data_IF_352670655112
#
_entry.id   IF_352670655112
#
_cell.length_a   1.000
_cell.length_b   1.000
_cell.length_c   1.000
_cell.angle_alpha   90.00
_cell.angle_beta   90.00
_cell.angle_gamma   90.00
#
_symmetry.space_group_name_H-M   'P 1'
#
loop_
_entity.id
_entity.type
_entity.pdbx_description
1 polymer ?
#
# COMPACT_ATOMS: atom_id res chain seq x y z
N UNK A 1 -16.08 24.45 -14.16
CA UNK A 1 -15.99 23.21 -13.61
C UNK A 1 -16.52 22.28 -13.86
N UNK A 2 -17.12 20.98 -14.83
CA UNK A 2 -17.65 20.08 -14.11
C UNK A 2 -17.05 19.75 -13.59
N UNK A 3 -17.64 18.80 -11.51
CA UNK A 3 -16.80 18.32 -11.36
C UNK A 3 -17.13 17.20 -11.63
N UNK A 4 -16.68 15.67 -12.18
CA UNK A 4 -16.54 14.51 -13.12
C UNK A 4 -17.17 13.75 -11.94
N UNK A 5 -18.15 13.35 -11.43
CA UNK A 5 -19.13 12.81 -10.49
C UNK A 5 -18.68 11.26 -10.66
N UNK A 6 -17.96 10.91 -11.70
CA UNK A 6 -17.28 9.48 -11.40
C UNK A 6 -16.27 8.90 -10.85
N UNK A 7 -15.67 9.74 -10.24
CA UNK A 7 -13.91 10.31 -9.63
C UNK A 7 -13.95 9.06 -8.65
N UNK A 8 -13.38 7.76 -8.44
CA UNK A 8 -13.03 7.47 -7.44
C UNK A 8 -12.23 7.79 -6.38
N UNK A 9 -11.21 8.61 -7.04
CA UNK A 9 -10.42 8.92 -6.65
C UNK A 9 -9.70 10.21 -6.96
N UNK A 10 -9.85 11.75 -6.27
CA UNK A 10 -9.20 12.74 -7.19
C UNK A 10 -7.88 12.91 -6.17
N UNK A 11 -6.78 12.94 -6.61
CA UNK A 11 -5.35 13.46 -6.06
C UNK A 11 -5.30 15.26 -6.48
N UNK A 12 -5.32 15.71 -6.22
CA UNK A 12 -4.76 17.45 -6.08
C UNK A 12 -3.38 17.86 -5.98
N UNK A 13 -2.49 18.79 -6.48
CA UNK A 13 -1.25 18.94 -5.97
C UNK A 13 -0.88 18.61 -4.69
N UNK A 14 -0.58 17.31 -4.69
CA UNK A 14 -0.17 16.60 -3.21
C UNK A 14 1.56 16.56 -3.29
N UNK A 15 1.55 17.13 -1.84
CA UNK A 15 2.94 17.18 -1.72
C UNK A 15 3.58 16.24 -0.16
N UNK A 16 4.34 15.45 -0.31
CA UNK A 16 4.88 14.41 1.00
C UNK A 16 6.04 14.89 1.59
N UNK A 17 6.32 15.69 2.41
CA UNK A 17 7.80 15.67 2.72
C UNK A 17 8.25 14.64 4.18
N UNK A 18 9.29 14.12 4.11
CA UNK A 18 10.18 13.73 4.90
C UNK A 18 10.77 14.67 5.91
N UNK A 19 10.92 15.03 7.00
CA UNK A 19 11.65 15.46 7.97
C UNK A 19 13.13 14.40 8.54
N UNK A 20 14.00 14.31 8.27
CA UNK A 20 15.38 14.13 8.89
C UNK A 20 15.97 14.68 10.26
N UNK A 21 16.13 14.17 11.19
CA UNK A 21 16.79 15.22 12.23
C UNK A 21 18.60 14.34 11.80
N UNK A 22 19.51 15.22 11.33
CA UNK A 22 21.07 15.16 11.21
C UNK A 22 21.40 14.96 12.61
N UNK A 23 21.41 13.50 13.04
CA UNK A 23 21.83 13.16 14.42
C UNK A 23 23.89 13.12 14.15
N UNK A 24 24.00 14.60 14.59
CA UNK A 24 25.33 14.86 14.47
C UNK A 24 25.99 13.73 15.89
N UNK A 25 27.34 13.41 15.44
CA UNK A 25 28.02 12.65 16.71
C UNK A 25 27.91 13.23 18.43
N UNK A 26 27.26 12.60 19.15
CA UNK A 26 27.13 12.57 20.19
C UNK A 26 28.11 13.67 21.28
N UNK A 27 29.39 13.44 20.82
CA UNK A 27 30.80 13.99 21.40
C UNK A 27 30.62 15.53 20.62
N UNK A 28 29.94 15.61 19.91
CA UNK A 28 29.86 17.11 18.60
C UNK A 28 28.69 18.30 19.34
N UNK A 29 27.48 17.50 20.12
CA UNK A 29 26.90 18.32 20.88
C UNK A 29 26.70 19.01 22.00
N UNK A 30 28.06 18.57 22.89
CA UNK A 30 27.69 18.99 24.51
C UNK A 30 28.67 20.58 24.59
N UNK A 31 29.35 21.06 23.54
CA UNK A 31 29.99 22.31 23.30
C UNK A 31 29.24 23.26 22.77
N UNK A 32 28.16 23.00 21.83
CA UNK A 32 27.85 23.90 20.76
C UNK A 32 26.46 24.12 20.84
N UNK A 33 25.17 24.79 20.86
CA UNK A 33 24.18 25.09 20.94
C UNK A 33 24.12 25.59 19.45
N UNK A 34 24.08 23.86 18.30
CA UNK A 34 23.91 24.78 17.05
C UNK A 34 22.43 24.22 17.15
N UNK A 35 21.96 24.81 16.38
CA UNK A 35 20.17 24.95 15.80
C UNK A 35 20.49 23.25 14.70
N UNK A 36 19.96 22.81 15.36
CA UNK A 36 19.85 21.23 14.78
C UNK A 36 18.71 21.60 12.95
N UNK A 37 20.07 21.33 11.89
CA UNK A 37 19.59 21.26 10.61
C UNK A 37 18.35 19.52 10.31
N UNK A 38 17.04 20.87 9.85
CA UNK A 38 16.09 19.49 9.46
C UNK A 38 16.33 19.38 7.64
N UNK A 39 16.95 18.42 7.54
CA UNK A 39 16.78 18.01 5.92
C UNK A 39 15.57 17.71 6.20
N UNK A 40 15.07 18.11 4.80
CA UNK A 40 13.60 17.70 4.12
C UNK A 40 13.86 17.00 3.32
N UNK A 41 13.47 15.70 3.38
CA UNK A 41 13.58 14.89 1.80
C UNK A 41 11.83 14.83 1.34
N UNK A 42 11.96 15.18 0.19
CA UNK A 42 10.65 15.65 -0.50
C UNK A 42 10.34 14.30 -1.27
N UNK A 43 9.48 13.43 -0.47
CA UNK A 43 8.85 11.77 -1.12
C UNK A 43 7.76 11.90 -2.52
N UNK A 44 7.52 13.16 -2.28
CA UNK A 44 5.93 13.70 -3.38
C UNK A 44 6.03 15.16 -3.73
N UNK A 45 5.99 15.41 -4.66
CA UNK A 45 6.10 17.01 -5.49
C UNK A 45 4.69 16.96 -6.20
N UNK A 46 3.96 17.74 -6.09
CA UNK A 46 3.25 18.17 -6.52
C UNK A 46 2.18 17.16 -7.37
N UNK A 47 1.72 16.12 -7.39
CA UNK A 47 1.06 14.84 -8.07
C UNK A 47 -0.32 15.08 -7.94
N UNK A 48 -0.97 15.55 -9.07
CA UNK A 48 -2.14 15.21 -9.68
C UNK A 48 -2.37 14.42 -10.65
N UNK A 49 -4.12 13.56 -9.99
CA UNK A 49 -4.32 12.68 -11.03
C UNK A 49 -5.64 12.24 -10.52
N UNK A 50 -6.24 11.53 -11.42
CA UNK A 50 -8.02 11.40 -11.20
C UNK A 50 -8.06 9.56 -11.49
N UNK A 51 -8.59 8.98 -10.97
CA UNK A 51 -9.01 7.68 -10.56
C UNK A 51 -10.50 7.26 -11.32
N UNK A 52 -11.08 6.83 -12.26
CA UNK A 52 -12.45 6.89 -12.05
C UNK A 52 -13.27 5.49 -11.56
N UNK A 53 -14.08 5.22 -11.67
CA UNK A 53 -14.73 4.06 -10.84
C UNK A 53 -14.57 3.14 -11.66
N UNK A 54 -14.40 1.61 -11.15
CA UNK A 54 -14.17 0.68 -12.39
C UNK A 54 -12.83 0.73 -13.09
N UNK A 55 -11.89 1.34 -12.60
CA UNK A 55 -10.74 1.79 -13.89
C UNK A 55 -9.77 1.59 -12.61
N UNK A 56 -8.51 0.83 -13.50
CA UNK A 56 -7.35 0.36 -12.64
C UNK A 56 -6.21 1.35 -13.30
N UNK A 57 -5.56 2.01 -11.59
CA UNK A 57 -4.55 3.01 -12.14
C UNK A 57 -2.96 2.00 -11.63
N UNK A 58 -2.17 2.06 -12.87
CA UNK A 58 -0.77 1.72 -12.31
C UNK A 58 0.39 2.96 -12.03
N UNK A 59 0.56 2.70 -10.84
CA UNK A 59 1.80 3.78 -10.47
C UNK A 59 3.17 2.66 -10.76
N UNK A 60 4.27 3.45 -11.67
CA UNK A 60 5.36 3.04 -11.77
C UNK A 60 6.18 3.82 -11.63
N UNK A 61 7.95 3.44 -11.60
CA UNK A 61 9.21 4.49 -11.28
C UNK A 61 9.79 3.73 -10.58
N UNK A 62 11.12 3.82 -10.56
CA UNK A 62 12.09 3.75 -9.57
C UNK A 62 11.80 3.66 -8.28
N UNK A 63 12.85 2.62 -7.67
CA UNK A 63 12.42 2.70 -6.06
C UNK A 63 13.15 3.97 -5.32
N UNK A 64 12.27 4.31 -4.17
CA UNK A 64 12.57 5.49 -3.62
C UNK A 64 12.10 6.97 -4.55
N UNK A 65 11.30 6.41 -5.22
CA UNK A 65 10.63 7.40 -6.35
C UNK A 65 8.91 7.97 -5.32
N UNK A 66 8.77 7.52 -4.35
CA UNK A 66 7.43 8.19 -3.85
C UNK A 66 6.30 7.09 -3.81
N UNK A 67 6.03 5.63 -4.71
CA UNK A 67 4.69 5.07 -4.82
C UNK A 67 3.88 4.69 -3.97
N UNK A 68 5.30 3.84 -2.84
CA UNK A 68 4.43 3.73 -1.59
C UNK A 68 4.31 4.59 -0.47
N UNK A 69 4.67 5.68 -1.28
CA UNK A 69 4.21 6.84 0.24
C UNK A 69 2.92 7.94 0.07
N UNK A 70 2.52 7.97 -1.66
CA UNK A 70 1.77 8.17 -2.36
C UNK A 70 0.44 6.59 -1.39
N UNK A 71 0.76 5.89 -1.54
CA UNK A 71 -0.30 4.79 -1.77
C UNK A 71 -1.14 4.81 -0.30
N UNK A 72 0.32 5.28 0.40
CA UNK A 72 -0.05 5.14 2.23
C UNK A 72 -0.64 6.83 2.60
N UNK A 73 -0.51 7.48 1.59
CA UNK A 73 -1.25 8.80 2.00
C UNK A 73 -2.87 8.57 1.17
N UNK A 74 -3.13 8.17 0.24
CA UNK A 74 -4.28 7.53 -0.56
C UNK A 74 -5.35 7.01 0.72
N UNK A 75 -4.64 5.41 1.33
CA UNK A 75 -4.90 5.13 2.46
C UNK A 75 -5.11 5.37 3.69
N UNK A 76 -5.10 7.09 3.98
CA UNK A 76 -5.27 7.66 5.05
C UNK A 76 -4.10 7.25 5.81
N UNK A 77 -3.21 6.25 6.03
CA UNK A 77 -2.03 6.36 6.94
C UNK A 77 -1.46 7.63 7.01
N UNK A 78 -1.78 8.24 6.66
CA UNK A 78 -0.79 9.57 6.77
C UNK A 78 -1.32 11.00 5.75
N UNK A 79 -1.55 11.94 6.64
CA UNK A 79 -1.90 13.53 5.63
C UNK A 79 -1.10 13.71 4.50
N UNK A 80 -0.98 14.47 3.58
CA UNK A 80 -0.27 14.75 2.77
C UNK A 80 0.37 16.34 3.20
N UNK A 81 1.46 16.91 3.40
CA UNK A 81 1.40 18.26 3.64
C UNK A 81 0.77 19.26 3.55
N UNK A 82 1.17 18.87 1.96
CA UNK A 82 -0.03 19.84 0.79
C UNK A 82 -0.70 19.85 -0.18
N UNK A 83 -1.97 19.71 -0.81
CA UNK A 83 -2.78 18.99 -1.73
C UNK A 83 -3.85 18.92 -1.15
N UNK A 84 -4.55 18.07 -1.87
CA UNK A 84 -6.03 17.46 -1.65
C UNK A 84 -6.43 16.02 -1.92
N UNK A 85 -6.53 14.84 -1.09
CA UNK A 85 -6.77 13.61 -1.53
C UNK A 85 -8.10 13.12 -1.37
N UNK A 86 -9.64 13.34 -2.26
CA UNK A 86 -10.79 12.80 -2.45
C UNK A 86 -10.93 11.55 -2.59
N UNK A 87 -11.67 10.88 -1.74
CA UNK A 87 -12.08 9.41 -2.06
C UNK A 87 -13.32 9.21 -2.59
N UNK A 88 -14.18 10.17 -2.77
CA UNK A 88 -15.66 10.47 -3.06
C UNK A 88 -16.54 9.81 -2.28
N UNK A 89 -16.31 9.72 -1.02
CA UNK A 89 -16.67 8.17 0.05
C UNK A 89 -16.58 6.89 -0.38
N UNK A 90 -15.27 6.24 -0.98
CA UNK A 90 -14.79 5.39 -0.90
C UNK A 90 -14.08 4.75 0.14
N UNK A 91 -14.14 3.32 0.57
CA UNK A 91 -12.78 3.34 1.17
C UNK A 91 -11.47 2.56 0.47
N UNK A 92 -10.70 2.82 1.62
CA UNK A 92 -9.62 2.17 0.96
C UNK A 92 -9.18 1.42 1.57
N UNK A 93 -8.75 0.24 1.02
CA UNK A 93 -8.12 -0.92 1.55
C UNK A 93 -6.56 -0.71 0.86
N UNK A 94 -5.79 -1.06 1.95
CA UNK A 94 -4.33 -1.45 1.23
C UNK A 94 -3.50 -2.70 1.59
N UNK A 95 -3.96 -3.33 0.04
CA UNK A 95 -3.28 -4.87 0.02
C UNK A 95 -2.06 -5.20 0.02
N UNK A 96 -1.44 -5.46 0.60
CA UNK A 96 0.21 -6.01 0.07
C UNK A 96 0.37 -7.33 -0.25
N UNK A 97 0.82 -7.76 -1.27
CA UNK A 97 0.69 -9.29 -1.74
C UNK A 97 1.38 -10.26 -0.38
N UNK A 98 0.62 -11.14 -0.50
CA UNK A 98 0.76 -12.10 0.50
C UNK A 98 0.99 -11.29 2.06
N UNK A 99 -0.02 -10.66 2.36
CA UNK A 99 -0.27 -10.24 4.05
C UNK A 99 -0.48 -11.67 4.71
N UNK A 100 0.01 -12.34 5.65
CA UNK A 100 -0.09 -13.04 6.78
C UNK A 100 -0.24 -14.71 5.59
N UNK A 101 0.54 -14.57 4.54
CA UNK A 101 1.19 -16.01 4.14
C UNK A 101 2.21 -16.54 5.01
N UNK A 102 2.13 -17.58 5.41
CA UNK A 102 3.02 -18.35 5.63
C UNK A 102 4.10 -19.56 4.58
N UNK A 103 4.64 -19.68 4.23
CA UNK A 103 5.48 -20.13 3.47
C UNK A 103 5.62 -22.11 3.33
N UNK A 104 5.50 -22.41 4.98
CA UNK A 104 5.53 -23.19 5.48
C UNK A 104 4.05 -24.09 5.09
N UNK A 105 2.71 -22.93 5.08
CA UNK A 105 1.76 -23.86 4.77
C UNK A 105 0.83 -23.83 3.35
N UNK A 106 0.16 -24.56 2.68
CA UNK A 106 -0.30 -24.87 1.36
C UNK A 106 -0.82 -23.78 1.40
N UNK A 107 -0.89 -23.26 -0.19
CA UNK A 107 -2.59 -22.21 -0.91
C UNK A 107 -3.51 -22.18 -0.15
N UNK A 108 -3.80 -23.40 0.06
CA UNK A 108 -5.20 -23.07 0.77
C UNK A 108 -5.08 -23.10 2.35
N UNK A 109 -4.20 -23.61 2.87
CA UNK A 109 -4.15 -22.97 4.47
C UNK A 109 -3.81 -21.49 4.20
N UNK A 110 -3.49 -21.05 3.58
CA UNK A 110 -2.82 -19.57 3.38
C UNK A 110 -4.32 -18.60 2.69
N UNK A 111 -5.15 -19.25 2.49
CA UNK A 111 -6.69 -18.41 1.95
C UNK A 111 -7.50 -18.07 3.41
N UNK A 112 -6.83 -19.65 3.99
CA UNK A 112 -8.40 -19.24 5.01
C UNK A 112 -7.69 -18.38 6.21
N UNK A 113 -5.84 -18.08 6.18
CA UNK A 113 -5.42 -17.63 7.28
C UNK A 113 -5.34 -16.43 6.70
N UNK A 114 -5.29 -15.46 5.66
CA UNK A 114 -5.51 -14.06 4.99
C UNK A 114 -6.24 -13.76 5.30
N UNK A 115 -7.67 -14.99 4.54
CA UNK A 115 -9.39 -14.11 4.83
C UNK A 115 -9.75 -14.36 6.22
N UNK A 116 -9.31 -14.88 6.50
CA UNK A 116 -9.62 -14.46 8.44
C UNK A 116 -8.84 -12.93 9.34
N UNK A 117 -7.91 -13.09 8.91
CA UNK A 117 -6.86 -11.61 8.92
C UNK A 117 -7.52 -10.82 8.57
N UNK A 118 -8.24 -10.94 7.52
CA UNK A 118 -9.11 -9.65 6.63
C UNK A 118 -10.38 -9.42 7.04
N UNK A 119 -10.67 -10.23 8.80
CA UNK A 119 -12.20 -10.60 8.90
C UNK A 119 -12.98 -11.11 8.13
N UNK A 120 -12.85 -12.11 7.30
CA UNK A 120 -13.86 -12.65 6.86
C UNK A 120 -14.24 -14.19 8.02
N UNK A 121 -15.46 -14.26 7.72
CA UNK A 121 -15.66 -15.46 8.58
C UNK A 121 -14.97 -17.18 7.96
N UNK A 122 -14.71 -18.14 8.90
CA UNK A 122 -14.08 -19.51 7.99
C UNK A 122 -15.08 -19.75 7.14
N UNK A 123 -16.59 -19.73 7.58
CA UNK A 123 -17.24 -20.35 6.65
C UNK A 123 -17.58 -19.59 5.27
N UNK A 124 -17.42 -18.13 5.14
CA UNK A 124 -17.45 -17.35 4.00
C UNK A 124 -16.19 -17.43 3.33
N UNK A 125 -15.31 -17.65 3.09
CA UNK A 125 -13.95 -18.20 2.75
C UNK A 125 -13.96 -19.74 2.27
N UNK A 126 -14.51 -20.73 3.14
CA UNK A 126 -14.88 -21.48 2.52
C UNK A 126 -15.60 -22.34 1.78
N UNK A 127 -16.87 -21.13 1.34
CA UNK A 127 -17.51 -21.26 0.51
C UNK A 127 -17.08 -20.63 -1.30
N UNK A 128 -16.23 -19.64 -1.05
CA UNK A 128 -15.49 -18.97 -1.51
C UNK A 128 -14.50 -19.84 -2.24
N UNK A 129 -13.93 -20.68 -1.83
CA UNK A 129 -12.57 -21.75 -1.78
C UNK A 129 -12.54 -21.98 -3.01
N UNK A 130 -13.61 -22.33 -4.09
CA UNK A 130 -13.48 -23.16 -5.17
C UNK A 130 -13.09 -22.01 -6.21
N UNK A 131 -14.35 -20.69 -6.51
CA UNK A 131 -13.36 -19.57 -6.70
C UNK A 131 -12.31 -18.98 -6.79
N UNK A 132 -12.01 -18.58 -5.67
CA UNK A 132 -10.38 -18.28 -5.82
C UNK A 132 -9.15 -19.49 -6.26
N UNK A 133 -9.37 -20.89 -5.60
CA UNK A 133 -8.70 -21.30 -6.79
C UNK A 133 -8.79 -21.90 -8.12
N UNK A 134 -10.16 -21.93 -8.98
CA UNK A 134 -10.57 -21.05 -10.24
C UNK A 134 -9.52 -19.88 -10.66
N UNK A 135 -9.70 -19.10 -9.77
CA UNK A 135 -8.94 -17.52 -10.58
C UNK A 135 -7.62 -17.78 -10.12
N UNK A 136 -6.93 -18.30 -9.11
CA UNK A 136 -5.43 -18.50 -9.08
C UNK A 136 -4.73 -19.21 -10.17
N UNK A 137 -5.54 -20.56 -11.00
CA UNK A 137 -4.98 -21.11 -11.82
C UNK A 137 -4.05 -22.08 -11.88
N UNK A 138 -3.46 -22.10 -10.38
CA UNK A 138 -2.20 -22.96 -10.10
C UNK A 138 -3.05 -24.51 -9.84
N UNK A 139 -4.18 -25.04 -10.23
CA UNK A 139 -4.58 -26.67 -10.24
C UNK A 139 -3.73 -27.01 -8.89
N UNK A 140 -3.17 -28.16 -8.90
CA UNK A 140 -2.41 -28.82 -7.92
C UNK A 140 -1.93 -28.33 -7.07
N UNK A 141 -0.86 -27.43 -6.72
CA UNK A 141 -0.24 -26.80 -6.69
C UNK A 141 -0.64 -25.99 -5.30
N UNK A 142 -2.13 -25.47 -5.24
CA UNK A 142 -2.90 -25.42 -3.91
C UNK A 142 -2.77 -25.82 -2.58
N UNK A 143 -2.13 -27.16 -2.55
CA UNK A 143 -2.69 -28.15 -1.78
C UNK A 143 -1.18 -28.60 -1.11
N UNK A 144 -0.31 -27.57 -1.92
CA UNK A 144 1.33 -27.97 -2.13
C UNK A 144 2.05 -26.33 -0.94
N UNK A 145 2.60 -26.40 -0.11
CA UNK A 145 3.62 -25.48 0.58
C UNK A 145 4.28 -24.46 -0.38
N UNK A 146 3.63 -22.70 0.25
CA UNK A 146 3.68 -21.87 -0.71
C UNK A 146 5.27 -21.95 -1.28
N UNK A 147 6.20 -22.12 -0.43
CA UNK A 147 7.86 -22.35 -0.80
C UNK A 147 8.20 -22.92 -1.67
N UNK A 148 6.98 -23.47 -2.64
CA UNK A 148 7.38 -24.46 -3.59
C UNK A 148 6.86 -23.42 -5.01
N UNK A 149 6.50 -22.18 -4.31
CA UNK A 149 5.32 -21.48 -5.95
C UNK A 149 6.22 -20.60 -6.67
N UNK A 150 6.00 -20.44 -7.78
CA UNK A 150 7.26 -19.49 -8.55
C UNK A 150 6.77 -17.81 -8.03
N UNK A 151 7.80 -17.05 -8.82
CA UNK A 151 7.26 -16.07 -8.43
C UNK A 151 5.85 -15.38 -8.80
N UNK A 152 5.70 -15.84 -10.08
CA UNK A 152 4.31 -15.93 -10.62
C UNK A 152 2.95 -16.54 -10.09
N UNK A 153 3.15 -17.31 -9.52
CA UNK A 153 1.94 -18.20 -8.55
C UNK A 153 1.73 -17.43 -7.22
#
# INVERSE_FOLDING_TARGET
MEENRNSAISVRNVCIDYKSLKTGSIKENLFKIKKVEQEIFHAVRNVSFEVPEGQILGITGKNGSGKSTMLRAIAGIFSADSGEIDLHGHTISLLSIGVGFKNELSGRENIILSGMLLGFSRDFIMEKMPEIIEFAGIGNFIDMPVKTYSSGM
#
